data_IF_255316190299
#
_entry.id   IF_255316190299
#
_cell.length_a   1.000
_cell.length_b   1.000
_cell.length_c   1.000
_cell.angle_alpha   90.00
_cell.angle_beta   90.00
_cell.angle_gamma   90.00
#
_symmetry.space_group_name_H-M   'P 1'
#
loop_
_entity.id
_entity.type
_entity.pdbx_description
1 polymer ?
#
# COMPACT_ATOMS: atom_id res chain seq x y z
N UNK A 1 11.35 -2.27 3.93
CA UNK A 1 11.34 -2.09 6.00
C UNK A 1 9.93 -2.62 6.43
N UNK A 2 10.08 -2.52 8.02
CA UNK A 2 8.67 -3.46 8.21
C UNK A 2 8.43 -1.96 9.39
N UNK A 3 6.90 -2.05 8.95
CA UNK A 3 6.72 -0.69 9.74
C UNK A 3 5.63 -1.32 11.19
N UNK A 4 5.33 -0.69 12.05
CA UNK A 4 4.74 -1.43 13.34
C UNK A 4 3.72 -0.72 14.05
N UNK A 5 2.96 -0.30 14.33
CA UNK A 5 1.79 0.69 15.31
C UNK A 5 1.58 0.20 16.41
N UNK A 6 0.76 0.76 17.12
CA UNK A 6 1.01 0.57 18.23
C UNK A 6 -0.29 -0.49 18.98
N UNK A 7 -0.08 -0.93 19.91
CA UNK A 7 -0.66 -1.93 20.69
C UNK A 7 -2.19 -2.21 20.81
N UNK A 8 -2.41 -0.74 20.89
CA UNK A 8 -3.96 0.03 21.35
C UNK A 8 -4.34 0.19 19.90
N UNK A 9 -3.77 0.16 18.55
CA UNK A 9 -4.17 0.40 17.45
C UNK A 9 -4.60 -1.00 16.47
N UNK A 10 -4.06 -0.97 15.88
CA UNK A 10 -3.93 -2.17 14.90
C UNK A 10 -3.19 -3.24 15.41
N UNK A 11 -1.84 -2.50 16.25
CA UNK A 11 -1.07 -4.22 16.35
C UNK A 11 -0.16 -4.83 15.65
N UNK A 12 -0.12 -4.33 14.57
CA UNK A 12 0.21 -5.32 13.16
C UNK A 12 1.42 -4.61 12.68
N UNK A 13 1.81 -5.39 12.15
CA UNK A 13 3.49 -5.24 11.03
C UNK A 13 3.34 -5.56 9.81
N UNK A 14 3.51 -4.21 8.88
CA UNK A 14 3.60 -4.34 7.68
C UNK A 14 4.87 -3.62 6.56
N UNK A 15 4.61 -4.73 5.80
CA UNK A 15 5.85 -4.44 5.11
C UNK A 15 5.69 -2.89 3.95
N UNK A 16 6.82 -2.45 4.17
CA UNK A 16 6.74 -0.75 3.01
C UNK A 16 8.17 -0.96 2.55
N UNK A 17 7.86 -0.68 1.42
CA UNK A 17 8.26 -0.31 -0.23
C UNK A 17 8.03 0.93 -0.88
N UNK A 18 8.80 2.19 -0.44
CA UNK A 18 8.61 3.65 -1.80
C UNK A 18 7.89 2.93 -2.98
N UNK A 19 7.10 3.42 -3.43
CA UNK A 19 6.45 2.85 -4.75
C UNK A 19 6.94 3.41 -6.08
N UNK A 20 8.08 4.40 -5.89
CA UNK A 20 8.75 4.53 -7.14
C UNK A 20 10.07 3.46 -6.82
N UNK A 21 9.82 2.55 -6.21
CA UNK A 21 10.94 1.54 -6.32
C UNK A 21 10.41 -0.13 -6.17
N UNK A 22 9.04 0.00 -6.96
CA UNK A 22 8.07 -1.06 -6.93
C UNK A 22 8.65 -2.54 -8.12
N UNK A 23 8.87 -3.60 -8.07
CA UNK A 23 9.54 -4.42 -8.93
C UNK A 23 8.24 -5.24 -8.93
N UNK A 24 8.44 -6.02 -9.83
CA UNK A 24 7.37 -7.80 -9.97
C UNK A 24 7.82 -8.44 -8.75
N UNK A 25 9.36 -8.74 -8.41
CA UNK A 25 9.77 -9.55 -7.07
C UNK A 25 9.47 -9.01 -5.98
N UNK A 26 9.36 -7.62 -5.35
CA UNK A 26 8.65 -7.01 -4.38
C UNK A 26 6.95 -7.17 -4.33
N UNK A 27 6.53 -7.27 -5.44
CA UNK A 27 5.29 -7.71 -5.06
C UNK A 27 5.01 -8.90 -4.63
N UNK A 28 5.77 -9.88 -5.42
CA UNK A 28 5.76 -11.26 -5.10
C UNK A 28 6.19 -11.61 -3.91
N UNK A 29 7.28 -10.73 -3.37
CA UNK A 29 7.74 -11.16 -1.81
C UNK A 29 6.69 -10.72 -1.00
N UNK A 30 5.86 -9.70 -0.64
CA UNK A 30 4.72 -9.08 -0.54
C UNK A 30 3.41 -10.25 -0.30
N UNK A 31 3.34 -10.79 -1.37
CA UNK A 31 2.25 -11.69 -1.88
C UNK A 31 2.38 -12.94 -0.68
N UNK A 32 3.86 -13.45 -1.29
CA UNK A 32 4.33 -14.81 -0.66
C UNK A 32 4.50 -14.77 1.11
N UNK A 33 5.13 -13.97 1.08
CA UNK A 33 5.46 -13.60 2.61
C UNK A 33 5.11 -12.89 3.56
N UNK A 34 4.39 -11.72 3.35
CA UNK A 34 3.40 -10.75 4.12
C UNK A 34 1.94 -11.55 3.70
N UNK A 35 1.07 -11.73 2.59
CA UNK A 35 0.09 -12.26 2.38
C UNK A 35 -0.99 -11.92 2.87
N UNK A 36 -0.93 -10.54 3.30
CA UNK A 36 -1.93 -9.12 3.12
C UNK A 36 -2.48 -8.99 2.05
N UNK A 37 -3.63 -8.14 2.37
CA UNK A 37 -3.87 -7.12 1.04
C UNK A 37 -2.74 -5.94 0.51
N UNK A 38 -2.14 -6.30 -0.56
CA UNK A 38 -1.32 -4.96 -1.54
C UNK A 38 -1.97 -3.66 -1.67
N UNK A 39 -1.66 -2.75 -0.57
CA UNK A 39 -2.21 -1.64 -0.75
C UNK A 39 -1.52 -0.64 -1.32
N UNK A 40 -1.86 0.38 -1.90
CA UNK A 40 -0.61 1.40 -2.50
C UNK A 40 -1.46 2.61 -1.50
N UNK A 41 -0.59 3.68 -0.97
CA UNK A 41 -0.78 4.38 -0.22
C UNK A 41 -0.30 5.83 -0.82
N UNK A 42 -1.39 6.59 -0.86
CA UNK A 42 -1.34 7.81 -1.81
C UNK A 42 -1.66 9.12 -0.71
N UNK A 43 -0.83 10.63 -1.16
CA UNK A 43 -1.55 11.32 -1.00
C UNK A 43 -2.97 12.15 -1.89
N UNK A 44 -3.89 12.41 -0.74
CA UNK A 44 -5.33 13.21 -1.12
C UNK A 44 -5.32 13.81 -3.01
N UNK A 45 -4.13 14.59 -3.03
CA UNK A 45 -4.15 15.29 -4.18
C UNK A 45 -4.03 14.26 -4.81
N UNK A 46 -2.68 13.42 -5.01
CA UNK A 46 -2.78 12.29 -6.07
C UNK A 46 -3.90 11.33 -6.24
N UNK A 47 -4.64 10.79 -5.07
CA UNK A 47 -6.14 10.40 -5.34
C UNK A 47 -7.37 11.41 -6.15
N UNK A 48 -7.35 12.64 -5.68
CA UNK A 48 -8.30 13.78 -6.77
C UNK A 48 -7.66 13.76 -8.24
N UNK A 49 -6.88 13.86 -8.21
CA UNK A 49 -5.88 14.09 -9.63
C UNK A 49 -6.30 12.49 -10.37
N UNK A 50 -5.83 11.87 -9.55
CA UNK A 50 -6.46 10.13 -10.52
C UNK A 50 -7.82 10.00 -10.76
N UNK A 51 -8.58 10.99 -10.15
CA UNK A 51 -10.07 10.11 -10.17
C UNK A 51 -10.30 9.50 -9.45
N UNK A 52 -9.92 9.34 -8.22
CA UNK A 52 -10.13 7.66 -7.26
C UNK A 52 -11.25 8.59 -6.28
N UNK A 53 -12.71 7.74 -6.61
CA UNK A 53 -13.84 8.24 -5.50
C UNK A 53 -13.45 7.09 -4.27
N UNK A 54 -13.80 7.24 -3.03
CA UNK A 54 -13.62 6.47 -1.75
C UNK A 54 -14.48 4.70 -2.48
N UNK A 55 -13.97 4.16 -2.36
CA UNK A 55 -15.03 3.10 -2.22
C UNK A 55 -16.19 2.50 -1.72
N UNK A 56 -16.33 3.09 -0.80
CA UNK A 56 -17.83 3.25 0.23
C UNK A 56 -18.08 4.69 -0.04
N UNK A 57 -19.72 4.88 -0.14
CA UNK A 57 -20.24 5.82 0.22
C UNK A 57 -20.00 6.25 1.67
N UNK A 58 -19.73 5.62 2.50
CA UNK A 58 -20.02 5.72 4.00
C UNK A 58 -19.21 4.64 4.81
N UNK A 59 -17.52 5.31 5.20
CA UNK A 59 -16.77 4.32 5.89
C UNK A 59 -17.27 4.00 7.05
N UNK A 60 -17.49 2.91 7.26
CA UNK A 60 -17.68 2.13 8.70
C UNK A 60 -16.61 1.04 9.02
N UNK A 61 -15.35 1.41 8.68
CA UNK A 61 -14.05 0.91 8.97
C UNK A 61 -13.97 1.12 10.35
N UNK A 62 -13.61 0.00 11.52
CA UNK A 62 -12.83 1.22 12.97
C UNK A 62 -12.06 1.95 12.95
N UNK A 63 -11.06 1.74 12.27
CA UNK A 63 -9.89 2.71 12.02
C UNK A 63 -10.04 3.59 10.88
N UNK A 64 -10.98 3.92 10.11
CA UNK A 64 -11.18 5.00 9.39
C UNK A 64 -10.46 5.15 7.94
N UNK A 65 -9.61 3.41 7.73
CA UNK A 65 -9.11 3.50 6.36
C UNK A 65 -9.55 3.87 5.34
N UNK A 66 -9.06 4.66 4.55
CA UNK A 66 -9.55 5.56 3.18
C UNK A 66 -9.08 5.10 2.00
N UNK A 67 -10.22 3.57 1.83
CA UNK A 67 -10.27 2.73 0.46
C UNK A 67 -10.41 4.17 -0.39
N UNK A 68 -10.18 3.72 -1.32
CA UNK A 68 -10.70 4.11 -3.02
C UNK A 68 -10.92 3.04 -3.45
N UNK A 69 -11.63 3.30 -4.89
CA UNK A 69 -11.94 2.19 -5.66
C UNK A 69 -10.46 1.77 -6.21
N UNK A 70 -10.59 0.12 -6.20
CA UNK A 70 -9.31 -0.50 -6.38
C UNK A 70 -9.32 0.09 -8.07
N UNK A 71 -7.84 -0.15 -8.61
CA UNK A 71 -7.31 0.51 -10.14
C UNK A 71 -6.84 -0.65 -10.65
N UNK A 72 -6.61 -0.92 -12.04
CA UNK A 72 -5.60 -1.22 -12.62
C UNK A 72 -5.07 -0.63 -13.94
N UNK A 73 -3.47 -0.90 -14.64
CA UNK A 73 -3.03 0.14 -15.66
C UNK A 73 -4.22 -0.09 -16.56
N UNK A 74 -4.44 0.57 -17.65
CA UNK A 74 -4.89 0.63 -18.42
C UNK A 74 -4.41 -0.47 -19.98
N UNK A 75 -2.91 -0.07 -20.18
CA UNK A 75 -1.98 -1.25 -20.46
C UNK A 75 -1.03 -1.55 -20.19
N UNK A 76 -0.45 -2.76 -20.67
CA UNK A 76 0.91 -3.14 -20.25
C UNK A 76 0.56 -4.39 -19.12
N UNK A 77 -0.89 -4.81 -18.80
CA UNK A 77 -1.08 -5.93 -17.91
C UNK A 77 -2.17 -7.20 -18.68
N UNK A 78 -1.49 -8.29 -18.09
CA UNK A 78 -2.62 -9.51 -18.23
C UNK A 78 -3.93 -9.36 -17.87
N UNK A 79 -4.40 -10.24 -16.64
CA UNK A 79 -5.96 -10.22 -16.43
C UNK A 79 -5.82 -9.05 -14.81
N UNK A 80 -4.43 -8.57 -14.44
CA UNK A 80 -4.12 -7.63 -13.71
C UNK A 80 -3.69 -8.16 -12.14
N UNK A 81 -4.09 -9.41 -11.78
CA UNK A 81 -3.34 -10.13 -10.57
C UNK A 81 -1.78 -10.19 -10.24
N UNK A 82 -1.30 -10.48 -11.51
CA UNK A 82 -0.11 -11.17 -11.15
C UNK A 82 0.67 -10.49 -10.71
N UNK A 83 2.02 -10.76 -10.27
CA UNK A 83 2.92 -9.95 -9.67
C UNK A 83 3.57 -8.40 -10.35
N UNK A 84 3.85 -8.89 -11.90
CA UNK A 84 4.54 -8.12 -12.71
C UNK A 84 2.90 -6.76 -12.96
N UNK A 85 1.53 -7.66 -13.25
CA UNK A 85 0.51 -6.53 -13.26
C UNK A 85 0.59 -5.66 -12.32
N UNK A 86 0.67 -6.04 -11.00
CA UNK A 86 -0.05 -5.31 -9.79
C UNK A 86 1.19 -4.45 -9.71
N UNK A 87 2.59 -4.73 -10.01
CA UNK A 87 3.54 -3.62 -10.38
C UNK A 87 3.60 -2.45 -11.34
N UNK A 88 3.51 -3.00 -12.22
CA UNK A 88 2.87 -2.19 -13.55
C UNK A 88 1.68 -1.14 -12.78
N UNK A 89 0.93 -1.28 -12.58
CA UNK A 89 -0.35 -0.37 -12.13
C UNK A 89 0.23 0.52 -11.11
N UNK A 90 0.87 -0.60 -9.97
CA UNK A 90 1.65 0.90 -8.91
C UNK A 90 2.25 1.58 -9.57
N UNK A 91 3.13 1.38 -10.77
CA UNK A 91 4.46 2.54 -11.17
C UNK A 91 3.51 3.21 -12.26
N UNK A 92 2.49 2.82 -12.68
CA UNK A 92 1.78 3.98 -13.72
C UNK A 92 0.73 4.88 -12.59
N UNK A 93 0.41 4.15 -11.30
CA UNK A 93 -0.58 5.03 -10.49
C UNK A 93 0.44 6.31 -9.80
N UNK A 94 1.88 6.31 -9.72
CA UNK A 94 2.61 7.14 -9.33
C UNK A 94 3.79 7.82 -10.53
N UNK A 95 3.85 7.43 -11.15
CA UNK A 95 4.41 8.03 -12.52
C UNK A 95 3.32 9.58 -12.46
N UNK A 96 4.38 10.53 -12.16
CA UNK A 96 3.83 11.84 -12.34
C UNK A 96 3.06 12.52 -14.04
N UNK A 97 3.83 11.75 -14.74
CA UNK A 97 3.53 11.88 -16.42
C UNK A 97 2.03 10.91 -16.44
N UNK A 98 1.30 10.20 -15.72
CA UNK A 98 0.33 9.25 -15.84
C UNK A 98 -0.96 10.51 -15.61
N UNK A 99 -1.99 10.01 -16.48
CA UNK A 99 -3.32 10.48 -16.69
C UNK A 99 -4.27 9.85 -16.42
N UNK A 100 -5.42 10.22 -15.49
CA UNK A 100 -6.46 9.39 -15.29
C UNK A 100 -7.09 8.20 -16.24
N UNK A 101 -6.91 8.67 -17.30
CA UNK A 101 -7.12 7.31 -18.37
C UNK A 101 -6.59 6.37 -18.24
N UNK A 102 -5.12 6.71 -18.01
CA UNK A 102 -3.80 4.95 -17.28
C UNK A 102 -4.40 4.35 -16.75
N UNK A 103 -5.62 4.60 -16.29
CA UNK A 103 -6.16 3.51 -15.25
C UNK A 103 -7.35 3.32 -15.44
N UNK A 104 -7.66 2.01 -15.11
CA UNK A 104 -8.93 1.79 -15.05
C UNK A 104 -9.73 0.84 -13.93
N UNK A 105 -10.76 1.01 -13.40
CA UNK A 105 -11.29 1.06 -12.22
C UNK A 105 -12.71 -0.58 -12.44
N UNK A 106 -12.22 -1.65 -11.83
CA UNK A 106 -12.10 -1.45 -10.50
C UNK A 106 -10.58 -2.57 -11.10
N UNK A 107 -9.74 -2.74 -10.39
CA UNK A 107 -8.46 -3.40 -10.51
C UNK A 107 -8.15 -4.45 -9.10
N UNK A 108 -7.07 -4.69 -8.98
CA UNK A 108 -5.93 -5.58 -8.44
C UNK A 108 -5.31 -4.98 -7.71
N UNK A 109 -5.19 -4.06 -7.43
CA UNK A 109 -4.48 -2.68 -6.44
C UNK A 109 -5.16 -1.86 -5.92
N UNK A 110 -5.35 -1.72 -4.24
CA UNK A 110 -6.05 -0.68 -3.64
C UNK A 110 -5.89 0.12 -2.86
N UNK A 111 -6.02 1.62 -3.67
CA UNK A 111 -5.20 2.58 -3.00
C UNK A 111 -5.97 3.28 -1.59
N UNK A 112 -4.91 3.63 -0.78
CA UNK A 112 -5.54 4.33 0.52
C UNK A 112 -5.10 5.53 0.39
N UNK A 113 -6.37 6.21 0.53
CA UNK A 113 -6.34 8.13 0.61
C UNK A 113 -5.17 7.84 2.04
N UNK A 114 -4.07 8.73 1.89
CA UNK A 114 -3.46 9.51 3.22
C UNK A 114 -4.20 10.67 3.92
N UNK A 115 -4.12 10.92 5.17
CA UNK A 115 -4.50 12.60 5.41
C UNK A 115 -3.74 12.96 5.36
N UNK A 116 -4.05 14.42 5.01
CA UNK A 116 -3.75 15.64 5.28
C UNK A 116 -3.02 15.71 6.64
N UNK A 117 -1.88 15.88 6.78
CA UNK A 117 -0.56 16.76 7.51
C UNK A 117 0.21 15.15 8.35
N UNK A 118 0.16 14.16 7.38
CA UNK A 118 0.46 12.84 7.66
C UNK A 118 0.62 12.28 9.05
N UNK A 119 1.47 11.61 9.14
CA UNK A 119 1.33 10.28 10.74
C UNK A 119 0.83 11.37 12.30
N UNK A 120 1.11 12.84 12.08
CA UNK A 120 1.08 13.95 13.00
C UNK A 120 -0.31 13.78 13.21
N UNK A 121 -0.87 13.52 11.86
CA UNK A 121 -2.44 13.62 11.95
C UNK A 121 -3.61 12.15 12.22
N UNK A 122 -2.85 11.28 11.71
CA UNK A 122 -3.24 10.15 12.09
C UNK A 122 -2.10 9.10 11.77
N UNK A 123 -1.85 8.23 13.25
CA UNK A 123 -0.53 7.27 13.02
C UNK A 123 -0.90 6.13 12.61
N UNK A 124 -1.63 5.84 11.19
CA UNK A 124 -1.57 4.92 10.56
C UNK A 124 -0.44 4.28 9.65
N UNK A 125 -0.18 3.28 9.08
CA UNK A 125 0.40 2.53 8.30
C UNK A 125 0.30 3.47 6.95
N UNK A 126 -0.82 3.68 6.42
CA UNK A 126 -0.93 4.57 5.05
C UNK A 126 -0.32 5.86 4.86
N UNK A 127 0.01 6.71 6.13
CA UNK A 127 0.42 7.91 6.15
C UNK A 127 1.63 7.70 6.83
N UNK A 128 2.34 6.65 7.42
CA UNK A 128 3.52 6.63 7.44
C UNK A 128 4.27 5.96 6.27
N UNK A 129 3.71 5.19 5.70
CA UNK A 129 4.43 5.44 4.35
C UNK A 129 4.38 5.95 3.22
N UNK A 130 3.33 7.03 3.13
CA UNK A 130 3.77 8.22 2.70
C UNK A 130 4.67 9.34 3.14
N UNK A 131 4.59 9.54 4.64
CA UNK A 131 5.82 10.37 4.94
C UNK A 131 7.22 9.87 5.09
N UNK A 132 7.65 8.44 5.36
CA UNK A 132 8.42 7.69 5.54
C UNK A 132 9.30 8.15 3.64
N UNK A 133 8.31 7.75 2.92
CA UNK A 133 9.13 8.01 0.54
C UNK A 133 9.32 9.17 0.88
N UNK A 134 8.26 10.01 1.33
CA UNK A 134 8.46 11.53 1.02
C UNK A 134 10.02 11.76 1.62
N UNK A 135 10.01 11.70 3.07
CA UNK A 135 11.62 11.40 3.52
C UNK A 135 12.73 10.82 3.31
N UNK A 136 12.38 10.10 2.12
CA UNK A 136 13.41 9.19 1.64
C UNK A 136 14.03 10.23 0.39
N UNK A 137 12.81 10.77 -0.34
CA UNK A 137 13.38 12.09 -1.56
C UNK A 137 12.39 11.07 -2.79
N UNK A 138 11.73 10.39 -2.50
CA UNK A 138 10.99 9.34 -2.99
C UNK A 138 9.16 10.32 -3.29
N UNK A 139 9.18 9.48 -4.39
CA UNK A 139 7.46 10.12 -4.58
C UNK A 139 6.43 10.41 -2.87
N UNK A 140 5.53 10.92 -2.53
CA UNK A 140 4.81 10.73 -0.95
C UNK A 140 3.89 9.57 -1.03
N UNK A 141 4.39 8.13 -1.54
CA UNK A 141 3.34 6.84 -1.96
C UNK A 141 4.32 5.46 -1.38
N UNK A 142 3.80 4.69 -1.37
CA UNK A 142 4.56 3.15 -0.69
C UNK A 142 3.57 2.30 -1.13
N UNK A 143 3.86 1.30 -1.64
CA UNK A 143 3.46 -0.29 -1.05
C UNK A 143 3.44 -0.99 0.10
N UNK A 144 1.94 -0.96 0.92
CA UNK A 144 1.91 -1.51 2.17
C UNK A 144 1.56 -3.11 1.95
N UNK A 145 1.40 -4.10 2.92
CA UNK A 145 1.26 -5.49 2.88
C UNK A 145 1.39 -6.13 4.35
N UNK A 146 0.42 -6.28 4.75
CA UNK A 146 0.17 -6.58 6.28
C UNK A 146 0.93 -8.22 6.56
N UNK A 147 1.58 -8.04 7.74
CA UNK A 147 2.19 -9.47 7.56
C UNK A 147 1.60 -10.78 8.27
N UNK A 148 1.19 -12.36 7.66
CA UNK A 148 0.05 -12.85 8.88
C UNK A 148 1.42 -13.74 8.47
N UNK A 149 1.15 -14.83 10.33
CA UNK A 149 1.70 -15.99 10.11
C UNK A 149 1.64 -17.46 9.49
N UNK A 150 2.24 -18.23 9.43
CA UNK A 150 2.09 -19.35 8.66
C UNK A 150 0.49 -20.01 9.08
N UNK A 151 0.20 -19.82 10.37
CA UNK A 151 -0.90 -19.92 10.46
C UNK A 151 -2.23 -18.90 10.14
N UNK A 152 -2.12 -17.68 9.07
CA UNK A 152 -2.98 -17.13 8.83
C UNK A 152 -3.52 -16.10 10.18
N UNK A 153 -3.05 -15.93 11.01
CA UNK A 153 -2.96 -15.20 11.94
C UNK A 153 -2.03 -14.38 11.90
N UNK A 154 -2.38 -12.71 12.45
CA UNK A 154 -1.54 -11.47 12.16
C UNK A 154 -0.40 -11.81 12.91
N UNK A 155 0.90 -11.58 12.50
CA UNK A 155 2.03 -11.47 12.99
C UNK A 155 2.21 -10.18 13.61
N UNK A 156 2.35 -10.38 15.37
CA UNK A 156 3.06 -8.79 16.12
C UNK A 156 4.16 -8.70 16.81
N UNK A 157 4.38 -7.40 17.34
CA UNK A 157 6.11 -7.31 17.27
C UNK A 157 7.10 -8.59 17.61
N UNK A 158 6.54 -9.14 18.74
CA UNK A 158 7.46 -10.22 18.57
C UNK A 158 8.00 -11.50 17.78
N UNK A 159 6.57 -11.53 16.86
CA UNK A 159 6.87 -12.18 16.20
C UNK A 159 7.92 -12.01 14.76
N UNK A 160 8.04 -10.06 14.30
CA UNK A 160 8.79 -9.23 13.49
C UNK A 160 9.87 -10.11 13.25
N UNK A 161 10.87 -9.63 14.60
CA UNK A 161 11.86 -9.45 14.53
C UNK A 161 12.53 -10.66 13.76
N UNK A 162 11.75 -11.79 13.72
CA UNK A 162 12.32 -13.26 13.44
C UNK A 162 11.85 -13.06 12.15
N UNK A 163 10.65 -12.67 11.50
CA UNK A 163 10.59 -12.76 9.98
C UNK A 163 11.68 -11.59 9.06
N UNK A 164 11.49 -10.30 10.07
CA UNK A 164 12.77 -9.42 9.64
C UNK A 164 14.31 -10.28 9.45
N UNK A 165 14.66 -10.88 10.29
CA UNK A 165 15.93 -11.77 10.41
C UNK A 165 16.01 -12.82 8.94
N UNK A 166 14.80 -13.85 8.84
CA UNK A 166 14.78 -14.88 7.70
C UNK A 166 14.87 -14.53 6.23
N UNK A 167 14.31 -12.97 6.44
CA UNK A 167 14.37 -12.05 4.69
C UNK A 167 15.62 -11.35 4.84
N UNK A 168 16.23 -11.38 5.81
CA UNK A 168 17.39 -9.67 5.46
C UNK A 168 16.87 -8.51 5.04
N UNK A 169 16.08 -8.21 6.35
CA UNK A 169 14.99 -6.98 6.09
C UNK A 169 15.25 -5.93 7.58
#
# INVERSE_FOLDING_TARGET
VILVDEEDRENEGDLVLAADHVTPEAINFMARFGRGLICLTLTRERCEFLKLPPMAARNGTVYSTAFTVSIEAAEGVTTGISAADRARTVQVAVDRKSQPSDLVQPGHIFPLQAVDGGVLMRAGHTEAGCDLAAMAGCSPSSVICEIMKDDGTMARLPDLPLFAAGHGL
#
